data_IF_901746945294
#
_entry.id   IF_901746945294
#
_cell.length_a   1.000
_cell.length_b   1.000
_cell.length_c   1.000
_cell.angle_alpha   90.00
_cell.angle_beta   90.00
_cell.angle_gamma   90.00
#
_symmetry.space_group_name_H-M   'P 1'
#
loop_
_entity.id
_entity.type
_entity.pdbx_description
1 polymer ?
#
# COMPACT_ATOMS: atom_id res chain seq x y z
N UNK A 1 -33.00 17.25 3.15
CA UNK A 1 -33.47 16.24 4.39
C UNK A 1 -33.33 15.24 4.91
N UNK A 2 -33.41 14.40 5.87
CA UNK A 2 -33.33 13.62 6.18
C UNK A 2 -34.29 11.95 6.61
N UNK A 3 -34.77 11.02 6.42
CA UNK A 3 -35.53 10.32 6.94
C UNK A 3 -35.29 9.10 7.77
N UNK A 4 -36.11 8.58 8.26
CA UNK A 4 -36.21 6.88 9.05
C UNK A 4 -37.12 6.38 8.97
N UNK A 5 -37.60 4.73 8.88
CA UNK A 5 -38.79 4.30 9.45
C UNK A 5 -38.23 3.87 11.02
N UNK A 6 -39.49 4.28 11.85
CA UNK A 6 -39.94 3.77 13.43
C UNK A 6 -38.65 4.63 13.73
N UNK A 7 -37.78 3.45 14.52
CA UNK A 7 -36.89 3.78 15.29
C UNK A 7 -35.33 3.54 14.46
N UNK A 8 -34.83 3.41 13.16
CA UNK A 8 -33.81 2.56 12.50
C UNK A 8 -33.10 3.75 12.32
N UNK A 9 -31.89 3.60 11.64
CA UNK A 9 -30.74 4.45 11.68
C UNK A 9 -31.14 5.72 10.48
N UNK A 10 -30.97 6.60 10.57
CA UNK A 10 -31.29 7.66 9.95
C UNK A 10 -30.18 7.65 8.30
N UNK A 11 -31.10 7.80 7.37
CA UNK A 11 -30.49 7.97 5.96
C UNK A 11 -30.11 9.53 5.87
N UNK A 12 -28.86 9.15 5.08
CA UNK A 12 -27.61 10.70 4.73
C UNK A 12 -28.94 12.03 4.41
N UNK A 13 -28.07 13.07 4.57
CA UNK A 13 -28.82 14.07 4.12
C UNK A 13 -28.89 14.66 2.91
N UNK A 14 -29.81 14.20 2.45
CA UNK A 14 -30.07 14.98 1.07
C UNK A 14 -30.83 16.36 0.81
N UNK A 15 -30.89 16.85 -0.35
CA UNK A 15 -32.07 18.32 -0.70
C UNK A 15 -33.19 18.01 0.07
N UNK A 16 -33.96 19.19 0.15
CA UNK A 16 -34.99 19.24 0.10
C UNK A 16 -36.05 19.40 -0.89
N UNK A 17 -37.00 17.79 -0.81
CA UNK A 17 -38.16 18.02 -2.05
C UNK A 17 -39.08 18.36 -1.14
N UNK A 18 -40.58 18.67 -2.02
CA UNK A 18 -41.77 19.31 -1.44
C UNK A 18 -42.45 17.55 -1.79
N UNK A 19 -41.89 16.47 -2.19
CA UNK A 19 -42.71 15.02 -2.38
C UNK A 19 -41.22 14.13 -2.53
N UNK A 20 -41.49 12.91 -2.03
CA UNK A 20 -40.12 11.52 -1.99
C UNK A 20 -41.74 10.87 -1.78
N UNK A 21 -40.51 9.69 -2.69
CA UNK A 21 -40.94 8.08 -2.78
C UNK A 21 -40.26 7.55 -1.62
N UNK A 22 -40.83 7.08 -0.62
CA UNK A 22 -39.67 6.31 0.74
C UNK A 22 -40.02 4.41 0.80
N UNK A 23 -39.85 4.11 1.33
CA UNK A 23 -39.73 2.51 1.67
C UNK A 23 -39.78 2.23 2.34
N UNK A 24 -41.39 1.76 3.00
CA UNK A 24 -41.56 0.82 4.93
C UNK A 24 -40.56 -0.28 4.90
N UNK A 25 -40.54 -0.55 5.98
CA UNK A 25 -40.12 -2.19 6.74
C UNK A 25 -41.12 -2.74 6.12
N UNK A 26 -41.37 -4.14 5.80
CA UNK A 26 -42.23 -4.88 5.02
C UNK A 26 -42.45 -5.99 6.02
N UNK A 27 -43.52 -5.51 7.67
CA UNK A 27 -43.77 -5.94 8.17
C UNK A 27 -45.62 -5.72 8.62
N UNK A 28 -46.32 -6.22 9.18
CA UNK A 28 -47.55 -5.61 9.65
C UNK A 28 -47.56 -4.96 10.77
N UNK A 29 -48.65 -4.31 10.51
CA UNK A 29 -48.73 -3.25 11.86
C UNK A 29 -48.30 -1.49 11.51
N UNK A 30 -48.54 -1.04 12.58
CA UNK A 30 -48.25 0.64 12.81
C UNK A 30 -46.81 0.83 12.12
N UNK A 31 -46.47 1.95 11.32
CA UNK A 31 -45.26 2.30 11.35
C UNK A 31 -44.96 3.87 11.23
N UNK A 32 -43.94 4.07 11.60
CA UNK A 32 -44.06 5.81 11.61
C UNK A 32 -42.92 6.28 11.07
N UNK A 33 -43.13 7.31 10.20
CA UNK A 33 -42.19 7.70 9.21
C UNK A 33 -41.31 9.08 10.16
N UNK A 34 -40.21 9.55 10.34
CA UNK A 34 -39.98 10.51 10.74
C UNK A 34 -38.79 11.32 9.50
N UNK A 35 -39.55 12.45 9.66
CA UNK A 35 -38.39 13.27 8.25
C UNK A 35 -37.57 14.42 9.91
N UNK A 36 -36.48 14.81 9.25
CA UNK A 36 -35.69 15.97 9.56
C UNK A 36 -35.18 16.48 8.68
N UNK A 37 -35.27 17.97 9.07
CA UNK A 37 -35.84 19.25 7.82
C UNK A 37 -34.47 20.07 8.51
N UNK A 38 -33.80 20.50 8.12
CA UNK A 38 -32.49 21.77 8.44
C UNK A 38 -32.20 22.66 7.69
N UNK A 39 -31.86 23.72 8.35
CA UNK A 39 -31.65 25.11 7.95
C UNK A 39 -30.81 26.11 8.81
N UNK A 40 -29.28 25.50 8.20
CA UNK A 40 -28.42 26.83 9.52
C UNK A 40 -28.11 25.49 9.83
N UNK A 41 -27.80 25.37 11.28
CA UNK A 41 -27.61 24.66 12.43
C UNK A 41 -29.39 24.28 13.33
N UNK A 42 -30.56 25.04 12.73
CA UNK A 42 -31.94 24.60 13.08
C UNK A 42 -32.58 23.44 12.50
N UNK A 43 -32.58 22.27 13.08
CA UNK A 43 -33.30 21.16 12.92
C UNK A 43 -34.39 20.83 13.55
N UNK A 44 -35.77 20.65 12.64
CA UNK A 44 -37.13 20.54 13.03
C UNK A 44 -37.51 18.80 12.87
N UNK A 45 -37.91 18.24 13.54
CA UNK A 45 -38.60 17.02 12.94
C UNK A 45 -40.11 17.01 12.76
N UNK A 46 -40.36 16.12 11.63
CA UNK A 46 -41.78 15.98 11.74
C UNK A 46 -42.15 14.53 11.53
N UNK A 47 -43.23 13.99 11.78
CA UNK A 47 -43.70 12.52 11.40
C UNK A 47 -45.14 12.10 11.35
N UNK A 48 -45.07 11.18 10.47
CA UNK A 48 -46.66 10.81 10.09
C UNK A 48 -46.74 8.94 10.45
N UNK A 49 -47.90 8.39 10.93
CA UNK A 49 -47.86 7.07 10.88
C UNK A 49 -49.35 6.45 9.85
N UNK A 50 -48.58 5.16 9.80
CA UNK A 50 -49.49 4.17 8.38
C UNK A 50 -49.58 2.84 9.39
N UNK A 51 -50.59 1.86 9.05
CA UNK A 51 -50.63 0.66 9.14
C UNK A 51 -50.68 0.26 8.64
N UNK A 52 -49.86 -0.64 8.22
CA UNK A 52 -49.77 -1.51 7.02
C UNK A 52 -49.95 -3.33 7.13
N UNK A 53 -51.37 -3.25 6.51
CA UNK A 53 -51.74 -4.67 6.33
C UNK A 53 -51.40 -5.14 5.20
N UNK A 54 -50.96 -6.50 5.58
CA UNK A 54 -50.94 -7.61 4.11
C UNK A 54 -52.28 -8.33 4.38
N UNK A 55 -52.24 -9.19 3.27
CA UNK A 55 -53.32 -9.67 2.59
C UNK A 55 -52.73 -11.35 3.47
N UNK A 56 -53.88 -11.96 3.90
CA UNK A 56 -53.78 -13.22 4.43
C UNK A 56 -53.92 -14.73 3.50
N UNK A 57 -52.75 -14.45 3.01
CA UNK A 57 -52.34 -16.30 2.42
C UNK A 57 -50.51 -15.67 2.18
N UNK A 58 -49.97 -16.50 2.48
CA UNK A 58 -48.86 -17.36 2.18
C UNK A 58 -47.59 -18.10 3.07
N UNK A 59 -46.90 -19.16 2.92
CA UNK A 59 -46.96 -19.98 3.83
C UNK A 59 -46.11 -19.89 4.62
N UNK A 60 -45.78 -20.36 5.97
CA UNK A 60 -45.10 -20.22 7.06
C UNK A 60 -43.19 -20.29 6.67
N UNK A 61 -42.82 -19.28 7.31
CA UNK A 61 -41.56 -19.55 7.48
C UNK A 61 -41.05 -19.45 9.28
N UNK A 62 -40.22 -20.24 9.22
CA UNK A 62 -40.06 -20.95 10.99
C UNK A 62 -39.59 -19.82 11.94
N UNK A 63 -39.96 -20.23 12.76
CA UNK A 63 -39.93 -20.40 14.21
C UNK A 63 -38.62 -20.11 14.64
N UNK A 64 -37.31 -19.42 15.36
CA UNK A 64 -36.69 -19.69 16.15
C UNK A 64 -36.42 -18.54 17.45
N UNK A 65 -36.63 -19.13 18.63
CA UNK A 65 -36.57 -17.61 19.34
C UNK A 65 -35.28 -16.97 20.05
N UNK A 66 -34.99 -16.13 20.51
CA UNK A 66 -33.90 -15.53 21.25
C UNK A 66 -33.57 -15.60 22.79
N UNK A 67 -32.53 -16.38 22.66
CA UNK A 67 -31.93 -16.61 24.51
C UNK A 67 -30.49 -16.52 24.36
N UNK A 68 -29.20 -15.79 25.47
CA UNK A 68 -29.59 -15.57 26.69
C UNK A 68 -28.84 -14.89 27.26
N UNK A 69 -28.39 -14.24 28.51
CA UNK A 69 -27.31 -13.69 28.82
C UNK A 69 -26.49 -14.85 29.53
N UNK A 70 -25.41 -14.58 30.34
CA UNK A 70 -24.94 -14.56 31.59
C UNK A 70 -23.07 -15.38 30.68
N UNK A 71 -22.14 -15.24 30.99
CA UNK A 71 -21.65 -14.59 32.02
C UNK A 71 -20.15 -15.15 32.63
N UNK A 72 -19.40 -14.18 33.26
CA UNK A 72 -17.74 -14.72 33.41
C UNK A 72 -16.93 -13.36 34.06
N UNK A 73 -15.96 -13.79 35.32
CA UNK A 73 -15.51 -12.80 35.59
C UNK A 73 -14.51 -13.59 36.76
N UNK A 74 -13.33 -12.96 36.54
CA UNK A 74 -12.30 -13.16 37.52
C UNK A 74 -11.31 -14.14 36.94
N UNK A 75 -9.84 -14.23 37.58
CA UNK A 75 -8.46 -13.60 38.26
C UNK A 75 -7.34 -13.96 37.55
N UNK A 76 -6.33 -12.83 38.14
CA UNK A 76 -4.95 -13.07 38.41
C UNK A 76 -4.00 -13.52 37.56
N UNK A 77 -2.95 -12.69 37.55
CA UNK A 77 -1.25 -12.97 37.37
C UNK A 77 -0.89 -14.05 38.33
N UNK A 78 0.22 -14.26 38.47
CA UNK A 78 1.79 -13.41 38.48
C UNK A 78 2.88 -14.91 37.51
N UNK A 79 4.06 -13.62 37.65
CA UNK A 79 5.64 -14.62 37.31
C UNK A 79 6.83 -13.81 36.69
N UNK A 80 7.70 -13.57 37.07
CA UNK A 80 9.01 -13.06 36.77
C UNK A 80 9.82 -13.85 37.16
N UNK A 81 10.99 -14.30 36.73
CA UNK A 81 12.46 -14.17 36.49
C UNK A 81 12.87 -13.62 34.99
N UNK A 82 13.70 -12.44 34.66
CA UNK A 82 15.57 -12.36 35.03
C UNK A 82 16.41 -13.42 35.08
N UNK A 83 17.73 -12.67 34.88
CA UNK A 83 18.67 -13.38 34.28
C UNK A 83 19.26 -13.42 32.56
N UNK A 84 20.54 -12.83 32.08
CA UNK A 84 21.72 -12.74 32.53
C UNK A 84 22.54 -12.09 31.22
N UNK A 85 23.71 -11.52 31.96
CA UNK A 85 24.41 -10.65 30.75
C UNK A 85 25.52 -11.67 30.45
N UNK A 86 26.26 -11.98 29.20
CA UNK A 86 27.93 -12.00 29.04
C UNK A 86 28.26 -11.23 27.92
N UNK A 87 29.31 -10.85 27.38
CA UNK A 87 30.08 -10.05 26.22
C UNK A 87 31.26 -10.19 26.14
N UNK A 88 32.09 -10.11 24.62
CA UNK A 88 33.42 -10.26 24.59
C UNK A 88 33.64 -10.67 22.78
N UNK A 89 34.54 -10.26 22.27
CA UNK A 89 35.23 -9.29 21.48
C UNK A 89 36.53 -9.43 21.13
N UNK A 90 37.29 -8.36 19.87
CA UNK A 90 37.93 -8.46 19.55
C UNK A 90 38.34 -9.10 17.87
N UNK A 91 39.27 -8.86 16.94
CA UNK A 91 39.97 -7.72 16.92
C UNK A 91 40.73 -7.35 16.06
N UNK A 92 40.98 -6.52 15.22
CA UNK A 92 40.96 -5.49 13.92
C UNK A 92 42.48 -5.74 13.03
N UNK A 93 42.62 -4.03 11.77
CA UNK A 93 43.56 -4.19 11.37
C UNK A 93 43.71 -4.68 9.95
N UNK A 94 44.01 -4.58 8.29
CA UNK A 94 43.92 -2.86 7.93
C UNK A 94 44.41 -3.43 6.48
N UNK A 95 44.90 -2.63 5.25
CA UNK A 95 44.53 -1.05 5.64
C UNK A 95 44.26 -0.76 3.85
N UNK A 96 44.70 0.81 3.35
CA UNK A 96 44.93 1.16 1.88
C UNK A 96 43.79 1.99 1.21
N UNK A 97 43.74 2.98 0.19
CA UNK A 97 42.91 3.76 -0.05
C UNK A 97 43.27 4.95 -1.14
N UNK A 98 42.60 5.38 -1.55
CA UNK A 98 43.09 6.57 -3.01
C UNK A 98 41.82 7.47 -3.34
N UNK A 99 42.00 8.70 -4.11
CA UNK A 99 41.31 9.52 -4.62
C UNK A 99 40.00 10.15 -4.31
N UNK A 100 39.60 10.81 -3.25
CA UNK A 100 38.47 11.26 -3.21
C UNK A 100 38.45 13.05 -3.91
N UNK A 101 37.09 12.61 -5.37
CA UNK A 101 37.09 13.56 -6.42
C UNK A 101 36.40 14.80 -5.50
N UNK A 102 37.56 16.14 -5.30
CA UNK A 102 36.65 17.22 -5.21
C UNK A 102 36.04 18.29 -5.83
N UNK A 103 35.01 18.34 -5.89
CA UNK A 103 33.75 19.57 -6.31
C UNK A 103 34.31 21.21 -6.08
N UNK A 104 35.44 21.65 -6.21
CA UNK A 104 35.87 23.39 -5.38
C UNK A 104 34.91 24.24 -5.76
N UNK A 105 34.38 24.82 -4.83
CA UNK A 105 35.41 26.01 -4.73
C UNK A 105 35.84 26.55 -3.57
N UNK A 106 37.09 27.38 -3.06
CA UNK A 106 37.26 27.85 -2.06
C UNK A 106 36.57 29.37 -2.04
N UNK A 107 36.22 29.85 -0.78
CA UNK A 107 35.73 30.88 0.33
C UNK A 107 35.92 31.33 1.18
N UNK A 108 36.49 32.35 2.04
CA UNK A 108 35.69 32.00 3.73
C UNK A 108 34.57 33.09 3.75
N UNK A 109 34.18 33.00 4.89
CA UNK A 109 32.94 33.28 5.50
C UNK A 109 33.07 33.86 7.16
N UNK A 110 32.52 34.48 7.46
CA UNK A 110 32.59 34.90 9.34
C UNK A 110 31.20 33.96 9.94
N UNK A 111 31.55 33.46 11.11
CA UNK A 111 30.51 32.86 11.70
C UNK A 111 29.58 33.19 11.84
N UNK A 112 27.87 32.77 12.23
CA UNK A 112 27.20 33.45 12.89
C UNK A 112 26.50 32.45 13.86
N UNK A 113 26.20 32.98 15.20
CA UNK A 113 25.88 31.85 16.09
C UNK A 113 24.35 31.70 16.17
N UNK A 114 24.03 30.27 15.40
CA UNK A 114 22.92 29.43 15.60
C UNK A 114 22.63 29.06 16.85
N UNK A 115 21.10 28.91 17.66
CA UNK A 115 21.13 29.23 18.95
C UNK A 115 20.11 27.66 19.39
N UNK A 116 20.61 27.09 19.95
CA UNK A 116 20.39 25.68 20.75
C UNK A 116 19.18 24.33 19.52
N UNK A 117 20.19 24.01 18.99
CA UNK A 117 19.53 22.41 18.69
C UNK A 117 20.68 21.75 18.93
N UNK A 118 20.11 20.37 19.52
CA UNK A 118 21.16 19.65 20.35
C UNK A 118 22.36 18.93 19.51
N UNK A 119 23.57 19.54 19.45
CA UNK A 119 24.92 18.85 18.88
C UNK A 119 25.19 17.42 19.01
N UNK A 120 24.89 16.13 19.08
CA UNK A 120 25.84 15.37 18.88
C UNK A 120 27.71 15.66 18.72
N UNK A 121 28.29 16.21 19.55
CA UNK A 121 29.86 16.17 18.80
C UNK A 121 30.09 14.24 18.91
N UNK A 122 30.98 14.60 17.81
CA UNK A 122 31.23 13.09 17.02
C UNK A 122 32.72 12.34 17.29
N UNK A 123 32.71 12.68 18.78
CA UNK A 123 34.22 12.46 20.06
C UNK A 123 34.42 11.20 20.18
N UNK A 124 33.98 10.50 18.98
CA UNK A 124 34.18 8.84 19.32
C UNK A 124 33.36 7.71 18.05
N UNK A 125 34.04 6.88 17.68
CA UNK A 125 32.94 5.99 16.76
C UNK A 125 32.51 5.11 17.42
N UNK A 126 31.80 5.55 18.63
CA UNK A 126 30.58 4.89 19.35
C UNK A 126 29.09 4.99 18.31
N UNK A 127 28.39 4.13 18.27
CA UNK A 127 27.03 3.99 17.68
C UNK A 127 26.47 4.92 17.73
N UNK A 128 25.97 5.66 16.73
CA UNK A 128 24.99 6.97 17.01
C UNK A 128 24.37 7.05 15.33
N UNK A 129 23.04 6.84 16.00
CA UNK A 129 22.00 6.80 14.72
C UNK A 129 21.78 8.20 14.03
N UNK A 130 22.41 8.88 13.02
CA UNK A 130 22.28 10.19 12.70
C UNK A 130 20.65 10.17 11.94
N UNK A 131 19.69 10.68 12.34
CA UNK A 131 18.27 10.81 11.52
C UNK A 131 18.79 10.75 10.13
N UNK A 132 17.68 10.21 9.31
CA UNK A 132 17.36 10.31 7.65
C UNK A 132 16.87 11.74 7.56
N UNK A 133 17.90 12.11 6.29
CA UNK A 133 17.50 14.00 6.08
C UNK A 133 16.99 13.47 4.53
N UNK A 134 17.13 13.06 4.07
CA UNK A 134 16.45 12.39 3.40
C UNK A 134 16.19 11.13 1.95
N UNK A 135 15.37 10.25 2.68
CA UNK A 135 15.48 8.43 2.45
C UNK A 135 15.70 8.65 1.13
N UNK A 136 14.77 9.23 -0.28
CA UNK A 136 14.57 9.02 -1.37
C UNK A 136 16.03 9.71 -1.85
N UNK A 137 16.83 10.21 -1.40
CA UNK A 137 18.25 10.23 -2.14
C UNK A 137 18.99 9.14 -2.35
N UNK A 138 19.08 8.78 -0.77
CA UNK A 138 19.73 7.31 -0.35
C UNK A 138 19.15 6.34 -1.14
N UNK A 139 17.89 6.24 -0.93
CA UNK A 139 17.13 5.21 -1.86
C UNK A 139 17.83 5.02 -3.88
N UNK A 140 17.60 6.26 -3.89
CA UNK A 140 17.92 6.62 -5.51
C UNK A 140 19.21 6.17 -5.78
N UNK A 141 19.78 6.30 -4.52
CA UNK A 141 21.38 5.39 -4.76
C UNK A 141 21.68 4.50 -5.04
N UNK A 142 20.91 3.74 -3.84
CA UNK A 142 20.54 2.23 -4.34
C UNK A 142 20.59 1.42 -5.42
N UNK A 143 19.09 2.36 -5.76
CA UNK A 143 18.82 1.29 -7.21
C UNK A 143 19.67 1.84 -8.29
N UNK A 144 20.57 3.06 -8.14
CA UNK A 144 21.51 2.94 -9.66
C UNK A 144 22.60 2.07 -9.25
N UNK A 145 23.14 2.06 -8.18
CA UNK A 145 24.51 1.17 -8.23
C UNK A 145 23.46 -0.38 -8.51
N UNK A 146 22.32 -0.83 -7.98
CA UNK A 146 21.97 -2.02 -8.39
C UNK A 146 21.72 -1.69 -10.39
N UNK A 147 21.76 -0.87 -10.47
CA UNK A 147 21.27 -0.60 -12.52
C UNK A 147 23.18 -0.79 -13.33
N UNK A 148 24.44 -0.06 -12.10
CA UNK A 148 25.43 -0.38 -12.88
C UNK A 148 25.65 -1.95 -12.82
N UNK A 149 25.35 -2.35 -11.61
CA UNK A 149 25.54 -3.74 -10.89
C UNK A 149 25.35 -4.70 -12.05
N UNK A 150 23.92 -4.35 -12.54
CA UNK A 150 23.52 -5.40 -13.68
C UNK A 150 23.74 -4.88 -14.92
N UNK A 151 23.99 -4.28 -15.27
CA UNK A 151 24.56 -3.74 -16.66
C UNK A 151 26.21 -4.58 -16.54
N UNK A 152 27.05 -4.75 -15.36
CA UNK A 152 28.07 -5.69 -15.30
C UNK A 152 27.87 -7.14 -15.33
N UNK A 153 26.43 -7.36 -15.27
CA UNK A 153 26.19 -9.22 -15.07
C UNK A 153 26.26 -9.18 -13.58
N UNK A 154 26.72 -8.44 -12.75
CA UNK A 154 26.55 -8.91 -11.63
C UNK A 154 25.06 -8.72 -10.41
N UNK A 155 25.44 -9.56 -9.46
CA UNK A 155 24.56 -9.73 -8.42
C UNK A 155 23.69 -8.38 -7.81
N UNK A 156 22.34 -7.88 -7.59
CA UNK A 156 21.74 -6.55 -6.64
C UNK A 156 22.10 -6.97 -5.43
N UNK A 157 22.49 -6.00 -4.87
CA UNK A 157 23.39 -5.44 -3.53
C UNK A 157 21.93 -4.86 -2.13
N UNK A 158 21.54 -6.39 -1.39
CA UNK A 158 19.98 -6.05 -0.45
C UNK A 158 20.84 -4.86 0.23
N UNK A 159 19.42 -3.95 0.77
CA UNK A 159 19.62 -2.32 1.63
C UNK A 159 19.77 -3.25 2.73
N UNK A 160 20.66 -2.59 3.66
CA UNK A 160 20.68 -3.14 5.03
C UNK A 160 20.67 -1.32 6.28
N UNK A 161 20.15 -1.54 7.07
CA UNK A 161 19.76 -0.34 7.92
C UNK A 161 21.02 -0.46 8.64
N UNK A 162 21.74 -0.70 9.24
CA UNK A 162 22.94 -0.56 10.07
C UNK A 162 23.57 -0.43 8.97
N UNK A 163 24.10 -0.51 7.75
CA UNK A 163 24.81 0.39 6.83
C UNK A 163 24.48 1.52 6.71
N UNK A 164 23.41 1.73 6.58
CA UNK A 164 22.47 3.01 6.03
C UNK A 164 22.79 3.69 7.38
N UNK A 165 22.95 3.23 8.67
CA UNK A 165 23.15 4.34 9.98
C UNK A 165 24.47 4.53 10.17
N UNK A 166 25.69 3.92 9.80
CA UNK A 166 27.22 3.71 9.64
C UNK A 166 27.19 5.10 8.84
N UNK A 167 26.82 4.72 7.64
CA UNK A 167 26.70 5.80 6.51
C UNK A 167 26.38 7.09 6.58
N UNK A 168 25.22 7.36 7.34
CA UNK A 168 24.55 8.73 8.26
C UNK A 168 25.65 9.10 8.67
N UNK A 169 25.94 8.86 9.88
CA UNK A 169 26.75 8.69 10.79
C UNK A 169 28.05 9.65 10.37
N UNK A 170 28.66 8.78 9.18
CA UNK A 170 30.13 9.20 8.37
C UNK A 170 29.79 10.60 8.15
N UNK A 171 28.86 10.68 6.72
CA UNK A 171 28.10 11.68 6.30
C UNK A 171 27.99 12.81 6.61
N UNK A 172 27.72 12.87 8.21
CA UNK A 172 27.79 13.97 9.28
C UNK A 172 28.80 14.29 10.19
N UNK A 173 29.34 12.77 10.54
CA UNK A 173 30.83 13.41 10.67
C UNK A 173 32.16 14.33 9.86
N UNK A 174 32.02 14.18 8.71
CA UNK A 174 32.75 14.68 7.68
C UNK A 174 32.37 15.66 7.78
N UNK A 175 30.99 16.24 7.76
CA UNK A 175 30.51 17.87 7.84
C UNK A 175 31.16 19.05 8.99
N UNK A 176 30.59 18.11 10.16
CA UNK A 176 30.51 18.79 11.41
C UNK A 176 31.84 18.79 12.01
N UNK A 177 32.76 18.17 11.83
CA UNK A 177 34.61 18.00 12.46
C UNK A 177 35.51 18.41 10.93
N UNK A 178 34.60 19.12 10.15
CA UNK A 178 35.37 19.51 8.58
C UNK A 178 36.46 18.67 8.05
N UNK A 179 36.65 17.54 8.02
CA UNK A 179 37.21 17.30 7.11
C UNK A 179 36.71 16.27 5.74
N UNK A 180 37.44 15.33 4.90
CA UNK A 180 37.28 14.38 4.00
C UNK A 180 37.89 13.66 4.03
N UNK A 181 37.87 12.12 4.66
CA UNK A 181 38.38 10.66 4.92
C UNK A 181 38.16 9.61 5.51
N UNK A 182 38.45 8.79 4.97
CA UNK A 182 37.85 7.50 5.35
C UNK A 182 37.54 6.78 6.94
N UNK A 183 38.67 7.01 7.59
CA UNK A 183 38.88 7.38 8.94
C UNK A 183 37.73 8.39 9.85
N UNK A 184 37.53 7.97 10.53
CA UNK A 184 36.56 9.08 11.67
C UNK A 184 37.54 9.69 12.74
N UNK A 185 37.73 11.13 13.08
CA UNK A 185 38.31 12.11 13.74
C UNK A 185 37.36 13.12 14.55
N UNK A 186 37.71 13.43 15.79
CA UNK A 186 37.55 14.36 16.56
C UNK A 186 38.36 15.83 16.55
N UNK A 187 37.83 16.36 15.39
CA UNK A 187 38.16 17.85 14.91
C UNK A 187 39.67 17.35 14.14
N UNK A 188 40.54 17.53 14.20
CA UNK A 188 41.97 17.08 13.79
C UNK A 188 42.63 15.31 14.68
N UNK A 189 41.91 14.95 15.40
CA UNK A 189 42.61 14.11 16.27
C UNK A 189 41.93 13.00 15.97
N UNK A 190 42.82 11.79 15.05
CA UNK A 190 42.20 10.19 14.89
C UNK A 190 41.51 9.54 15.50
N UNK A 191 40.67 9.22 15.49
CA UNK A 191 39.56 8.39 16.55
C UNK A 191 38.87 6.40 16.64
N UNK A 192 39.23 6.09 15.08
CA UNK A 192 39.38 4.95 14.24
C UNK A 192 39.28 4.86 13.19
N UNK A 193 39.72 3.83 12.62
CA UNK A 193 39.65 3.16 11.47
C UNK A 193 37.88 3.29 10.87
N UNK A 194 38.35 3.31 9.63
CA UNK A 194 37.03 2.96 8.69
C UNK A 194 36.00 1.33 9.42
N UNK A 195 37.03 0.09 9.24
CA UNK A 195 36.13 -1.07 9.77
C UNK A 195 35.69 -1.14 11.34
N UNK A 196 36.42 -0.45 12.27
CA UNK A 196 35.99 -0.25 13.69
C UNK A 196 34.77 0.60 13.43
N UNK A 197 34.53 1.35 12.76
CA UNK A 197 33.38 2.51 12.64
C UNK A 197 32.32 1.64 11.99
N UNK A 198 32.63 0.68 11.23
CA UNK A 198 31.66 0.02 10.38
C UNK A 198 30.75 -1.36 11.40
N UNK A 199 31.95 -2.02 12.25
CA UNK A 199 31.83 -2.92 12.88
C UNK A 199 30.83 -2.61 14.16
N UNK A 200 30.85 -1.46 14.65
CA UNK A 200 30.32 -1.08 15.73
C UNK A 200 28.80 -0.74 15.38
N UNK A 201 28.38 -0.81 13.76
CA UNK A 201 26.99 -0.65 13.44
C UNK A 201 26.48 -2.01 12.62
N UNK A 202 27.29 -2.69 12.06
CA UNK A 202 27.33 -3.96 11.22
C UNK A 202 28.20 -4.92 11.60
N UNK A 203 27.84 -5.51 12.34
CA UNK A 203 28.96 -6.96 13.12
C UNK A 203 29.10 -7.59 12.55
N UNK A 204 30.39 -7.73 11.52
CA UNK A 204 30.55 -8.93 10.42
C UNK A 204 32.10 -9.74 10.49
N UNK A 205 32.45 -10.65 9.88
CA UNK A 205 33.79 -11.43 9.80
C UNK A 205 33.47 -12.03 8.22
N UNK A 206 32.99 -11.02 7.47
CA UNK A 206 32.92 -11.42 5.98
C UNK A 206 32.82 -9.46 5.72
N UNK A 207 32.91 -9.46 4.03
CA UNK A 207 33.63 -8.46 3.27
C UNK A 207 32.96 -7.18 3.55
N UNK A 208 33.66 -6.01 3.54
CA UNK A 208 33.08 -4.71 3.86
C UNK A 208 34.03 -3.33 2.98
N UNK A 209 33.42 -2.42 2.44
CA UNK A 209 33.75 -1.42 1.74
C UNK A 209 33.43 -0.48 1.95
N UNK A 210 33.75 1.20 1.65
CA UNK A 210 32.95 2.52 2.07
C UNK A 210 33.36 3.30 0.39
N UNK A 211 32.64 4.21 -0.03
CA UNK A 211 32.68 5.12 -1.22
C UNK A 211 32.30 6.17 -0.17
N UNK A 212 32.89 7.56 -0.48
CA UNK A 212 32.96 8.54 0.00
C UNK A 212 32.70 9.87 -1.20
N UNK A 213 31.95 10.78 -0.64
CA UNK A 213 31.78 12.28 -1.41
C UNK A 213 30.96 13.27 -1.47
N UNK A 214 31.69 14.67 -1.89
CA UNK A 214 31.63 15.53 -1.16
C UNK A 214 30.76 16.60 -2.66
N UNK A 215 29.92 17.55 -2.49
CA UNK A 215 29.84 18.58 -3.47
C UNK A 215 28.37 18.45 -4.19
N UNK A 216 28.30 16.49 -4.49
CA UNK A 216 27.28 16.22 -5.48
C UNK A 216 25.93 16.72 -4.80
N UNK A 217 24.88 17.37 -5.65
CA UNK A 217 23.78 17.96 -5.19
C UNK A 217 22.77 16.96 -5.75
N UNK A 218 22.58 15.99 -6.24
CA UNK A 218 21.79 14.76 -6.75
C UNK A 218 22.49 13.53 -6.81
N UNK A 219 21.51 12.47 -6.38
CA UNK A 219 22.24 10.94 -6.60
C UNK A 219 22.75 10.64 -8.16
N UNK A 220 22.41 11.06 -8.80
CA UNK A 220 22.88 10.82 -10.28
C UNK A 220 24.25 11.52 -10.31
N UNK A 221 24.45 12.77 -10.03
CA UNK A 221 25.40 13.36 -10.10
C UNK A 221 26.59 12.73 -9.09
N UNK A 222 26.27 12.14 -7.94
CA UNK A 222 27.22 11.46 -6.94
C UNK A 222 27.72 10.07 -7.67
N UNK A 223 26.89 9.08 -8.29
CA UNK A 223 26.70 7.95 -8.75
C UNK A 223 27.54 8.10 -10.03
N UNK A 224 27.12 9.18 -11.03
CA UNK A 224 28.79 9.39 -12.09
C UNK A 224 29.75 10.11 -11.71
N UNK A 225 29.76 10.58 -10.06
CA UNK A 225 31.22 10.81 -9.90
C UNK A 225 31.87 9.44 -9.56
N UNK A 226 31.53 8.62 -8.71
CA UNK A 226 32.17 6.96 -8.70
C UNK A 226 32.37 6.32 -9.61
N UNK A 227 30.92 6.25 -10.25
CA UNK A 227 31.87 5.57 -11.67
C UNK A 227 32.21 6.27 -12.61
N UNK A 228 33.10 7.32 -12.70
CA UNK A 228 34.44 7.66 -13.16
C UNK A 228 35.69 7.47 -12.66
N UNK A 229 35.69 7.47 -11.08
CA UNK A 229 37.08 6.88 -10.29
C UNK A 229 36.91 6.06 -9.85
N UNK A 230 38.03 5.23 -10.22
CA UNK A 230 38.52 3.62 -10.46
C UNK A 230 38.32 3.01 -8.94
N UNK A 231 38.43 3.30 -8.30
CA UNK A 231 38.48 2.75 -6.64
C UNK A 231 37.35 2.71 -6.68
N UNK A 232 36.38 3.62 -6.63
CA UNK A 232 34.86 3.84 -6.02
C UNK A 232 34.22 2.36 -6.90
N UNK A 233 34.55 3.04 -8.01
CA UNK A 233 33.84 1.71 -9.03
C UNK A 233 34.19 0.20 -8.80
N UNK A 234 35.22 -0.02 -8.58
CA UNK A 234 35.89 -0.99 -7.99
C UNK A 234 34.79 -1.68 -6.93
N UNK A 235 34.43 -0.97 -5.93
CA UNK A 235 33.97 -0.95 -4.85
C UNK A 235 32.35 -1.71 -5.36
N UNK A 236 32.03 -0.55 -5.82
CA UNK A 236 30.26 -0.60 -7.08
C UNK A 236 30.12 -2.18 -7.04
N UNK A 237 31.44 -2.26 -8.13
CA UNK A 237 31.09 -3.74 -9.00
C UNK A 237 31.93 -4.67 -8.53
N UNK A 238 32.33 -4.55 -7.12
CA UNK A 238 33.05 -6.14 -6.35
C UNK A 238 31.54 -6.61 -6.28
N UNK A 239 32.05 -8.13 -6.43
CA UNK A 239 31.24 -9.39 -6.53
C UNK A 239 30.90 -10.02 -4.80
N UNK A 240 31.91 -9.47 -4.31
CA UNK A 240 31.96 -10.21 -2.79
C UNK A 240 30.90 -8.95 -1.74
N UNK A 241 30.40 -8.21 -2.03
CA UNK A 241 29.29 -7.49 -1.70
C UNK A 241 27.99 -8.17 -1.92
N UNK A 242 27.01 -8.42 -0.87
CA UNK A 242 26.23 -9.20 -0.55
C UNK A 242 24.46 -7.82 -0.36
N UNK A 243 24.97 -6.63 0.20
CA UNK A 243 24.48 -5.67 1.32
C UNK A 243 25.13 -4.38 0.74
N UNK A 244 24.37 -3.28 0.89
CA UNK A 244 24.41 -1.63 0.72
C UNK A 244 23.49 -0.69 1.88
N UNK A 245 24.47 0.04 2.20
CA UNK A 245 23.74 0.95 2.81
C UNK A 245 24.07 2.59 2.20
N UNK A 246 23.70 3.31 2.50
CA UNK A 246 23.69 4.88 2.20
C UNK A 246 23.46 6.03 3.01
N UNK A 247 24.23 6.58 3.33
CA UNK A 247 23.88 7.84 3.85
C UNK A 247 24.43 9.24 2.86
N UNK A 248 22.96 10.09 3.13
CA UNK A 248 23.14 11.70 2.68
C UNK A 248 23.06 12.32 4.12
N UNK A 249 24.05 13.40 4.14
CA UNK A 249 24.24 14.75 5.04
C UNK A 249 24.04 16.57 4.04
N UNK A 250 23.23 17.23 4.48
CA UNK A 250 23.17 18.40 3.85
C UNK A 250 23.55 19.39 4.98
N UNK A 251 24.16 20.04 5.05
CA UNK A 251 24.94 21.09 6.03
C UNK A 251 25.38 22.07 6.01
N UNK A 252 25.37 23.44 6.20
CA UNK A 252 25.44 24.96 5.54
C UNK A 252 27.06 24.95 5.87
N UNK A 253 27.80 24.43 5.47
CA UNK A 253 29.13 24.61 5.57
C UNK A 253 29.91 23.21 4.95
N UNK A 254 31.75 23.85 4.60
CA UNK A 254 32.47 22.78 3.83
C UNK A 254 31.76 22.67 2.25
N UNK A 255 31.91 21.05 1.48
CA UNK A 255 31.04 20.56 0.70
C UNK A 255 29.59 21.07 0.37
N UNK A 256 28.85 21.29 1.87
CA UNK A 256 27.29 21.25 1.74
C UNK A 256 26.88 19.69 1.71
N UNK A 257 27.05 18.79 0.53
CA UNK A 257 26.40 17.61 0.08
C UNK A 257 27.23 16.87 0.46
N UNK A 258 27.05 15.70 1.88
CA UNK A 258 27.81 14.63 1.86
C UNK A 258 27.13 13.76 1.85
N UNK A 259 28.10 12.34 1.16
CA UNK A 259 27.75 11.29 0.56
C UNK A 259 28.39 10.06 0.96
N UNK A 260 27.95 8.56 1.90
CA UNK A 260 28.75 7.80 1.54
C UNK A 260 27.85 5.85 1.03
N UNK A 261 28.51 5.26 0.52
CA UNK A 261 27.89 3.69 1.02
C UNK A 261 28.76 3.26 1.44
N UNK A 262 27.83 2.59 1.71
CA UNK A 262 28.40 1.44 3.01
C UNK A 262 28.25 -0.06 1.89
N UNK A 263 29.41 -0.42 2.24
CA UNK A 263 28.75 -1.85 1.49
C UNK A 263 29.60 -3.28 2.28
N UNK A 264 29.17 -4.57 2.29
CA UNK A 264 28.56 -5.49 3.40
C UNK A 264 28.69 -6.69 2.99
N UNK A 265 29.09 -8.15 3.31
CA UNK A 265 28.43 -9.14 3.32
C UNK A 265 28.63 -10.22 4.26
N UNK A 266 27.35 -10.16 5.12
CA UNK A 266 27.55 -10.93 6.35
C UNK A 266 27.78 -12.42 6.46
N UNK A 267 28.75 -13.10 7.11
CA UNK A 267 29.08 -14.32 6.96
C UNK A 267 27.82 -14.83 7.17
N UNK A 268 28.17 -16.35 6.51
CA UNK A 268 26.59 -17.27 6.29
C UNK A 268 24.99 -16.44 6.12
N UNK A 269 25.13 -15.43 5.71
CA UNK A 269 23.65 -14.10 5.43
C UNK A 269 24.01 -14.35 3.99
N UNK A 270 22.63 -14.50 3.63
CA UNK A 270 22.35 -14.54 1.54
C UNK A 270 20.91 -13.98 1.38
N UNK A 271 20.21 -12.89 1.23
CA UNK A 271 19.62 -12.29 1.09
C UNK A 271 18.68 -12.76 0.00
N UNK A 272 17.49 -12.67 0.11
CA UNK A 272 16.12 -12.18 -1.42
C UNK A 272 16.49 -10.49 -1.72
N UNK A 273 16.33 -10.40 -3.14
CA UNK A 273 16.47 -9.54 -3.55
C UNK A 273 15.39 -9.35 -4.12
N UNK A 274 13.51 -8.59 -4.23
CA UNK A 274 13.29 -7.88 -5.20
C UNK A 274 13.56 -6.70 -5.92
N UNK A 275 12.99 -6.77 -7.33
CA UNK A 275 13.36 -5.91 -8.31
C UNK A 275 14.27 -4.94 -8.04
N UNK A 276 15.71 -5.51 -7.80
CA UNK A 276 17.11 -5.02 -7.83
C UNK A 276 16.82 -3.89 -6.57
N UNK A 277 16.45 -3.85 -5.49
CA UNK A 277 16.36 -2.99 -4.61
C UNK A 277 15.38 -1.96 -4.95
N UNK A 278 14.69 -2.02 -5.60
CA UNK A 278 13.35 -1.02 -5.82
C UNK A 278 12.78 -1.21 -5.18
N UNK A 279 12.48 0.49 -4.10
CA UNK A 279 11.53 0.61 -2.97
C UNK A 279 10.02 0.33 -3.73
N UNK A 280 9.98 0.49 -4.99
CA UNK A 280 8.25 0.83 -5.18
C UNK A 280 7.92 -0.17 -6.46
N UNK A 281 6.91 -0.93 -6.69
CA UNK A 281 6.42 -1.58 -8.25
C UNK A 281 4.75 -1.08 -8.39
N UNK A 282 4.66 -0.66 -9.74
CA UNK A 282 3.51 -0.21 -10.08
C UNK A 282 2.58 -1.92 -10.49
N UNK A 283 3.33 -2.95 -10.29
CA UNK A 283 3.23 -4.16 -11.29
C UNK A 283 3.33 -5.15 -10.05
N UNK A 284 2.25 -6.36 -10.09
CA UNK A 284 2.73 -7.36 -8.68
C UNK A 284 3.36 -8.47 -9.15
N UNK A 285 3.92 -8.36 -10.91
CA UNK A 285 5.04 -8.86 -11.28
C UNK A 285 6.09 -8.76 -11.18
N UNK A 286 7.25 -9.25 -10.16
CA UNK A 286 8.22 -8.85 -10.04
C UNK A 286 9.57 -10.16 -10.60
N UNK A 287 10.57 -9.65 -10.29
CA UNK A 287 11.68 -10.71 -10.43
C UNK A 287 12.46 -10.58 -9.26
N UNK A 288 12.45 -11.41 -8.80
CA UNK A 288 13.33 -11.90 -7.21
C UNK A 288 15.21 -12.22 -7.59
N UNK A 289 15.95 -11.83 -7.01
CA UNK A 289 17.13 -12.45 -7.07
C UNK A 289 17.50 -13.13 -5.86
N UNK A 290 17.47 -14.74 -5.27
CA UNK A 290 18.09 -14.72 -4.43
C UNK A 290 19.79 -15.37 -4.48
N UNK A 291 20.11 -15.09 -3.13
CA UNK A 291 21.77 -15.30 -3.18
C UNK A 291 21.51 -17.13 -2.52
N UNK A 292 22.74 -17.60 -2.78
CA UNK A 292 23.27 -18.51 -1.63
C UNK A 292 24.72 -19.08 -1.69
N UNK A 293 24.64 -19.81 -0.41
CA UNK A 293 26.17 -20.42 -0.60
C UNK A 293 26.89 -21.17 -1.42
N UNK A 294 27.38 -21.14 -2.57
CA UNK A 294 27.93 -21.46 -3.61
C UNK A 294 26.91 -22.57 -3.99
N UNK A 295 27.26 -24.05 -4.26
CA UNK A 295 26.26 -25.27 -4.67
C UNK A 295 25.93 -26.00 -3.30
N UNK A 296 25.80 -25.52 -2.17
CA UNK A 296 25.21 -26.03 -1.23
C UNK A 296 23.54 -26.32 -0.93
N UNK A 297 23.00 -25.41 -1.16
CA UNK A 297 21.69 -25.07 -1.21
C UNK A 297 20.75 -25.89 -2.68
N UNK A 298 20.23 -26.83 -2.79
CA UNK A 298 19.77 -27.91 -3.76
C UNK A 298 18.34 -27.59 -3.87
N UNK A 299 17.38 -27.00 -3.08
CA UNK A 299 16.41 -26.46 -3.52
C UNK A 299 15.67 -25.49 -2.26
N UNK A 300 14.49 -24.76 -3.19
CA UNK A 300 14.00 -23.33 -2.71
C UNK A 300 12.52 -23.56 -2.63
N UNK A 301 11.73 -23.42 -1.62
CA UNK A 301 10.47 -22.50 -1.70
C UNK A 301 9.90 -20.71 -1.32
N UNK A 302 8.65 -20.65 -1.71
CA UNK A 302 8.59 -19.31 -1.52
C UNK A 302 7.21 -19.07 -1.09
N UNK A 303 6.87 -17.73 -0.37
CA UNK A 303 5.65 -17.25 -0.13
C UNK A 303 5.79 -15.83 -0.29
N UNK A 304 4.22 -15.37 -0.73
CA UNK A 304 4.06 -13.78 -0.40
C UNK A 304 3.37 -13.60 1.07
N UNK A 305 3.85 -12.88 1.87
CA UNK A 305 3.11 -12.23 3.03
C UNK A 305 3.30 -13.40 3.64
N UNK A 306 2.24 -13.49 4.87
CA UNK A 306 2.34 -14.52 5.62
C UNK A 306 1.18 -15.95 5.39
N UNK A 307 1.24 -16.09 3.38
CA UNK A 307 0.40 -17.15 2.84
C UNK A 307 1.12 -18.42 3.55
N UNK A 308 0.68 -19.88 2.97
CA UNK A 308 1.27 -20.74 3.38
C UNK A 308 2.38 -21.09 2.31
N UNK A 309 3.54 -21.65 2.78
CA UNK A 309 4.49 -21.67 1.92
C UNK A 309 4.29 -22.63 0.64
N UNK A 310 4.43 -22.32 -0.79
CA UNK A 310 4.69 -23.20 -1.89
C UNK A 310 5.19 -24.54 -1.56
N UNK A 311 5.08 -25.40 -2.92
CA UNK A 311 6.33 -26.67 -2.81
C UNK A 311 7.40 -26.59 -2.63
N UNK A 312 8.49 -27.00 -2.42
CA UNK A 312 10.04 -27.69 -2.34
C UNK A 312 10.07 -27.62 -4.05
N UNK A 313 11.05 -27.10 -4.62
CA UNK A 313 11.82 -26.79 -6.21
C UNK A 313 13.03 -26.69 -6.46
N UNK A 314 13.90 -27.18 -7.29
CA UNK A 314 15.04 -26.95 -7.50
C UNK A 314 15.43 -25.62 -6.97
N UNK A 315 16.31 -24.72 -6.67
CA UNK A 315 16.86 -23.72 -6.31
C UNK A 315 17.35 -23.39 -7.89
N UNK A 316 16.89 -21.57 -7.75
CA UNK A 316 17.18 -20.92 -9.01
C UNK A 316 18.16 -19.67 -8.05
N UNK A 317 18.69 -18.75 -8.83
CA UNK A 317 19.04 -17.81 -8.71
C UNK A 317 18.20 -16.75 -9.15
N UNK A 318 17.49 -16.56 -9.97
CA UNK A 318 16.83 -15.52 -10.57
C UNK A 318 15.03 -16.50 -10.89
N UNK A 319 14.03 -15.37 -10.08
CA UNK A 319 12.47 -15.93 -10.44
C UNK A 319 11.78 -15.04 -10.45
N UNK A 320 10.97 -15.14 -11.91
CA UNK A 320 10.02 -14.13 -11.96
C UNK A 320 8.66 -14.82 -11.23
N UNK A 321 8.24 -13.95 -10.17
CA UNK A 321 6.95 -14.45 -9.71
C UNK A 321 6.05 -12.99 -8.94
N UNK A 322 4.48 -13.56 -8.84
CA UNK A 322 3.46 -13.19 -8.70
C UNK A 322 3.16 -12.48 -7.45
N UNK A 323 3.16 -11.26 -7.18
CA UNK A 323 3.03 -10.92 -5.53
C UNK A 323 1.02 -11.22 -5.55
N UNK A 324 1.13 -10.79 -3.85
CA UNK A 324 -0.85 -10.54 -3.98
C UNK A 324 -1.04 -9.38 -4.53
N UNK A 325 -1.96 -8.93 -5.48
CA UNK A 325 -1.80 -7.84 -6.02
C UNK A 325 -3.06 -6.93 -5.33
N UNK A 326 -2.73 -6.73 -3.53
CA UNK A 326 -3.01 -5.66 -3.01
C UNK A 326 -2.34 -4.59 -2.62
N UNK A 327 -3.19 -2.98 -2.97
CA UNK A 327 -1.52 -2.21 -2.28
C UNK A 327 -1.21 -2.21 -1.23
N UNK A 328 -0.10 -1.34 -0.96
CA UNK A 328 0.83 -1.62 -0.10
C UNK A 328 1.87 -2.64 0.06
N UNK A 329 2.52 -2.41 1.17
CA UNK A 329 4.04 -2.95 1.02
C UNK A 329 3.93 -4.79 1.07
N UNK A 330 4.57 -5.49 0.24
CA UNK A 330 4.01 -6.60 -0.07
C UNK A 330 5.61 -7.59 0.14
N UNK A 331 5.13 -8.53 0.72
CA UNK A 331 6.85 -9.23 1.72
C UNK A 331 6.64 -10.56 0.48
N UNK A 332 7.87 -10.78 0.00
CA UNK A 332 8.39 -12.15 -0.30
C UNK A 332 9.40 -12.78 0.62
N UNK A 333 8.95 -14.04 1.20
CA UNK A 333 10.05 -14.62 1.89
C UNK A 333 10.30 -16.15 1.14
N UNK A 334 11.64 -16.23 0.91
CA UNK A 334 12.21 -17.61 0.86
C UNK A 334 12.37 -18.67 1.48
N UNK A 335 12.60 -20.00 1.22
CA UNK A 335 13.20 -20.48 2.80
C UNK A 335 14.14 -21.56 1.58
N UNK A 336 15.63 -21.98 1.70
CA UNK A 336 16.27 -22.90 1.20
C UNK A 336 16.68 -23.83 1.60
N UNK A 337 17.01 -24.91 1.14
CA UNK A 337 17.76 -26.47 2.08
C UNK A 337 18.54 -27.37 1.62
N UNK A 338 19.51 -28.15 1.67
CA UNK A 338 20.24 -29.01 1.73
C UNK A 338 19.97 -30.25 2.93
N UNK A 339 19.02 -31.41 2.26
CA UNK A 339 18.64 -32.13 3.02
C UNK A 339 17.32 -31.77 4.11
N UNK A 340 17.61 -32.01 5.38
CA UNK A 340 16.74 -31.21 6.73
C UNK A 340 17.28 -29.64 6.76
N UNK A 341 18.47 -29.75 6.31
CA UNK A 341 18.94 -27.92 7.21
C UNK A 341 17.89 -27.37 6.15
N UNK A 342 17.47 -26.21 6.46
CA UNK A 342 17.10 -24.99 6.15
C UNK A 342 17.61 -24.05 6.83
N UNK A 343 17.67 -22.80 6.12
CA UNK A 343 17.98 -21.25 6.03
C UNK A 343 16.60 -20.39 5.26
N UNK A 344 16.26 -19.33 5.93
CA UNK A 344 15.63 -18.00 5.17
C UNK A 344 15.87 -16.97 5.01
N UNK A 345 15.15 -16.20 4.41
CA UNK A 345 15.31 -14.84 3.95
C UNK A 345 14.29 -14.45 3.05
N UNK A 346 13.95 -12.49 3.71
CA UNK A 346 12.83 -12.02 2.92
C UNK A 346 13.03 -10.63 2.82
N UNK A 347 11.79 -10.17 2.22
CA UNK A 347 12.12 -8.91 1.15
C UNK A 347 10.93 -8.13 0.99
N UNK A 348 10.42 -6.96 0.88
CA UNK A 348 9.27 -5.95 1.04
C UNK A 348 9.59 -4.92 -0.35
N UNK A 349 8.53 -4.78 -0.57
CA UNK A 349 8.41 -4.12 -2.17
C UNK A 349 7.32 -3.35 -1.95
N UNK A 350 7.06 -2.02 -1.64
CA UNK A 350 5.84 -0.87 -2.19
C UNK A 350 4.94 -1.07 -3.29
N UNK A 351 3.86 -2.07 -3.09
CA UNK A 351 2.82 -2.31 -4.58
C UNK A 351 2.15 -1.15 -4.08
N UNK A 352 2.02 -0.41 -5.71
CA UNK A 352 1.58 1.41 -5.44
C UNK A 352 0.28 0.69 -5.96
N UNK A 353 -0.13 -0.32 -7.01
CA UNK A 353 -1.20 -0.24 -7.40
C UNK A 353 -1.99 -1.56 -6.62
N UNK A 354 -3.71 -1.47 -6.50
CA UNK A 354 -4.13 -2.89 -6.29
C UNK A 354 -4.96 -3.29 -7.64
N UNK A 355 -5.06 -4.54 -7.66
CA UNK A 355 -6.09 -5.05 -8.76
C UNK A 355 -7.10 -4.65 -9.07
N UNK A 356 -7.40 -4.79 -10.53
CA UNK A 356 -8.46 -3.96 -11.04
C UNK A 356 -9.59 -4.62 -10.37
N UNK A 357 -10.80 -4.09 -9.98
CA UNK A 357 -11.45 -4.08 -9.13
C UNK A 357 -13.23 -3.50 -9.82
N UNK A 358 -13.64 -4.10 -11.02
CA UNK A 358 -15.29 -3.57 -10.99
C UNK A 358 -15.83 -3.12 -10.24
N UNK A 359 -16.33 -2.18 -9.67
CA UNK A 359 -17.46 -1.47 -9.06
C UNK A 359 -18.09 -0.13 -8.78
N UNK A 360 -19.20 0.18 -7.69
CA UNK A 360 -20.04 1.23 -8.13
C UNK A 360 -20.97 0.98 -8.81
N UNK A 361 -21.55 -0.50 -8.42
CA UNK A 361 -22.70 -1.03 -9.51
C UNK A 361 -23.74 -1.62 -8.20
N UNK A 362 -24.67 -1.44 -8.10
CA UNK A 362 -25.83 -1.87 -7.23
C UNK A 362 -25.94 -3.62 -7.24
N UNK A 363 -26.48 -3.95 -5.86
CA UNK A 363 -26.75 -5.36 -6.51
C UNK A 363 -28.05 -6.03 -6.49
N UNK A 364 -28.75 -5.08 -6.35
CA UNK A 364 -29.93 -4.89 -7.26
C UNK A 364 -31.06 -3.17 -7.04
N UNK A 365 -31.88 -3.18 -8.40
CA UNK A 365 -32.53 -2.02 -8.89
C UNK A 365 -33.91 -2.87 -8.74
N UNK A 366 -34.88 -1.75 -8.41
CA UNK A 366 -36.44 -1.76 -8.26
C UNK A 366 -37.19 -0.56 -9.32
N UNK A 367 -37.85 -1.49 -9.97
CA UNK A 367 -39.04 0.30 -10.81
C UNK A 367 -40.23 -0.28 -10.42
N UNK A 368 -40.93 0.67 -10.37
CA UNK A 368 -42.41 0.04 -10.42
C UNK A 368 -43.44 0.99 -11.15
N UNK A 369 -44.47 0.28 -11.79
CA UNK A 369 -45.16 0.54 -12.99
C UNK A 369 -46.84 1.00 -12.38
N UNK A 370 -47.29 1.82 -12.35
CA UNK A 370 -48.43 2.40 -12.08
C UNK A 370 -49.28 2.10 -13.21
N UNK A 371 -49.96 1.37 -13.09
CA UNK A 371 -50.68 1.56 -14.95
C UNK A 371 -51.75 2.29 -14.43
N UNK A 372 -52.35 3.00 -13.73
CA UNK A 372 -54.09 3.77 -13.68
C UNK A 372 -52.74 5.18 -13.82
N UNK A 373 -51.90 5.53 -13.45
CA UNK A 373 -51.45 6.63 -14.17
C UNK A 373 -50.37 6.86 -15.21
N UNK A 374 -50.07 5.41 -15.58
CA UNK A 374 -49.21 5.34 -16.83
C UNK A 374 -47.83 5.78 -16.03
N UNK A 375 -47.35 5.40 -15.02
CA UNK A 375 -46.33 5.81 -14.41
C UNK A 375 -45.23 5.18 -13.90
N UNK A 376 -43.43 5.12 -14.56
CA UNK A 376 -42.69 4.37 -13.94
C UNK A 376 -42.15 4.58 -13.14
N UNK A 377 -41.68 4.75 -11.67
CA UNK A 377 -40.60 4.98 -10.74
C UNK A 377 -39.58 4.42 -10.49
N UNK A 378 -38.35 4.61 -10.49
CA UNK A 378 -37.93 5.89 -11.24
C UNK A 378 -37.94 5.59 -12.72
N UNK A 379 -38.13 6.41 -13.37
CA UNK A 379 -38.10 6.42 -15.09
C UNK A 379 -37.16 5.55 -15.46
N UNK A 380 -35.78 5.90 -14.76
CA UNK A 380 -34.15 5.46 -15.23
C UNK A 380 -33.34 5.39 -14.18
N UNK A 381 -32.28 4.15 -14.40
CA UNK A 381 -31.45 4.39 -13.52
C UNK A 381 -29.84 4.33 -13.98
N UNK A 382 -29.08 5.91 -13.58
CA UNK A 382 -27.90 6.40 -14.13
C UNK A 382 -26.97 5.54 -12.94
N UNK A 383 -25.82 4.50 -13.57
CA UNK A 383 -24.87 3.92 -12.64
C UNK A 383 -23.61 4.80 -13.58
N UNK A 384 -22.61 4.72 -12.55
CA UNK A 384 -21.22 4.66 -13.23
C UNK A 384 -20.52 3.52 -12.67
N UNK A 385 -19.71 2.98 -13.48
CA UNK A 385 -18.73 1.86 -13.38
C UNK A 385 -17.85 2.62 -12.90
N UNK A 386 -16.64 1.58 -11.65
CA UNK A 386 -15.75 2.29 -11.69
C UNK A 386 -14.55 1.67 -11.30
N UNK A 387 -12.86 1.03 -11.56
CA UNK A 387 -12.52 1.25 -10.99
C UNK A 387 -12.33 1.38 -9.64
N UNK A 388 -12.69 0.55 -8.38
CA UNK A 388 -12.42 0.51 -7.16
C UNK A 388 -11.30 0.02 -6.74
N UNK A 389 -10.38 -0.28 -7.33
CA UNK A 389 -8.98 -0.96 -7.00
C UNK A 389 -7.49 0.13 -7.44
N UNK A 390 -8.04 0.51 -8.56
CA UNK A 390 -6.94 1.84 -8.79
C UNK A 390 -7.31 2.86 -9.59
N UNK A 391 -6.82 3.50 -10.17
CA UNK A 391 -6.92 4.94 -10.94
C UNK A 391 -6.98 4.41 -12.65
N UNK A 392 -6.48 2.98 -13.44
CA UNK A 392 -6.73 2.99 -14.70
C UNK A 392 -7.98 2.45 -15.46
N UNK A 393 -8.16 3.13 -16.23
CA UNK A 393 -9.75 2.51 -16.92
C UNK A 393 -9.58 1.62 -17.28
N UNK A 394 -11.25 0.81 -16.92
CA UNK A 394 -11.61 -0.51 -17.39
C UNK A 394 -12.54 -0.02 -18.31
N UNK A 395 -12.29 -1.15 -19.78
CA UNK A 395 -13.37 -1.07 -20.58
C UNK A 395 -14.81 -2.07 -19.88
N UNK A 396 -15.75 -1.45 -20.29
CA UNK A 396 -16.74 -1.91 -20.20
C UNK A 396 -18.10 -2.50 -21.34
N UNK A 397 -18.42 -3.65 -21.33
CA UNK A 397 -19.62 -3.78 -21.66
C UNK A 397 -20.77 -4.21 -20.87
N UNK A 398 -22.08 -3.75 -21.39
CA UNK A 398 -23.22 -3.82 -20.77
C UNK A 398 -24.54 -4.47 -21.39
N UNK A 399 -25.44 -5.57 -20.97
CA UNK A 399 -26.59 -6.71 -21.63
C UNK A 399 -26.89 -6.86 -20.57
N UNK A 400 -28.67 -7.07 -21.22
CA UNK A 400 -29.61 -7.71 -20.19
C UNK A 400 -30.33 -8.90 -21.40
N UNK A 401 -30.99 -9.98 -21.21
CA UNK A 401 -31.59 -10.40 -21.63
C UNK A 401 -32.95 -10.33 -22.35
N UNK A 402 -33.80 -9.09 -21.27
CA UNK A 402 -35.12 -9.22 -21.65
C UNK A 402 -35.31 -7.88 -22.25
N UNK A 403 -36.46 -8.60 -23.18
CA UNK A 403 -36.49 -6.84 -24.49
C UNK A 403 -37.72 -5.49 -23.27
N UNK A 404 -37.77 -6.28 -22.36
CA UNK A 404 -38.55 -5.01 -21.48
C UNK A 404 -37.72 -4.30 -21.08
N UNK A 405 -36.21 -4.65 -20.64
CA UNK A 405 -35.04 -3.59 -20.46
C UNK A 405 -34.52 -3.03 -21.52
N UNK A 406 -34.20 -2.26 -21.11
CA UNK A 406 -32.51 -1.32 -21.96
C UNK A 406 -31.62 -0.83 -21.37
N UNK A 407 -30.33 -1.09 -21.97
CA UNK A 407 -29.10 -0.40 -21.28
C UNK A 407 -28.67 0.31 -22.41
N UNK A 408 -28.05 1.40 -22.21
CA UNK A 408 -27.02 2.16 -22.63
C UNK A 408 -26.21 3.52 -22.42
N UNK A 409 -25.36 4.04 -22.49
CA UNK A 409 -24.72 2.92 -23.89
C UNK A 409 -24.31 1.57 -23.54
N UNK A 410 -24.42 0.56 -24.16
CA UNK A 410 -24.16 -0.63 -24.62
C UNK A 410 -22.22 -0.96 -23.68
N UNK A 411 -21.98 -0.20 -23.66
CA UNK A 411 -20.21 -0.16 -23.78
C UNK A 411 -19.87 1.14 -23.29
N UNK A 412 -18.59 1.42 -22.54
CA UNK A 412 -18.17 2.42 -22.25
C UNK A 412 -16.40 2.32 -21.73
N UNK A 413 -15.97 3.18 -20.63
CA UNK A 413 -14.50 3.48 -20.07
C UNK A 413 -14.99 3.92 -18.38
N UNK A 414 -14.41 3.53 -17.51
CA UNK A 414 -14.53 4.02 -16.51
C UNK A 414 -12.99 5.46 -16.44
N UNK A 415 -13.77 5.91 -15.56
CA UNK A 415 -14.72 6.47 -14.92
C UNK A 415 -15.51 7.59 -15.52
N UNK A 416 -15.45 7.83 -16.85
CA UNK A 416 -16.01 8.90 -17.48
C UNK A 416 -16.96 8.28 -18.47
N UNK A 417 -17.53 7.12 -18.69
CA UNK A 417 -18.88 6.36 -19.27
C UNK A 417 -19.79 6.48 -17.84
N UNK A 418 -21.39 6.67 -17.97
CA UNK A 418 -21.98 6.03 -17.13
C UNK A 418 -22.99 4.89 -17.88
N UNK A 419 -23.63 4.28 -17.19
CA UNK A 419 -24.90 3.05 -17.78
C UNK A 419 -26.39 3.39 -17.10
N UNK A 420 -26.96 3.68 -18.28
CA UNK A 420 -28.26 4.22 -17.92
C UNK A 420 -29.28 2.71 -18.08
N UNK A 421 -30.11 2.33 -17.35
CA UNK A 421 -30.68 1.25 -16.97
C UNK A 421 -32.53 1.91 -17.56
N UNK A 422 -32.96 1.68 -18.20
CA UNK A 422 -34.49 2.02 -18.85
C UNK A 422 -35.09 0.98 -19.30
N UNK A 423 -36.19 1.01 -18.73
CA UNK A 423 -37.56 -0.19 -18.92
C UNK A 423 -37.92 0.22 -20.38
N UNK A 424 -38.30 -0.27 -21.42
CA UNK A 424 -38.71 0.23 -22.44
C UNK A 424 -40.54 -0.60 -22.65
N UNK A 425 -40.93 -1.32 -23.19
CA UNK A 425 -41.92 -2.67 -23.82
C UNK A 425 -42.27 -3.20 -21.95
N UNK A 426 -42.88 -2.60 -21.33
CA UNK A 426 -43.40 -2.58 -20.31
C UNK A 426 -44.72 -4.21 -20.65
N UNK A 427 -44.75 -4.71 -19.07
CA UNK A 427 -46.02 -6.00 -19.33
C UNK A 427 -47.00 -5.23 -18.85
N UNK A 428 -48.20 -6.03 -19.34
CA UNK A 428 -49.39 -5.44 -19.82
C UNK A 428 -50.23 -5.91 -18.46
N UNK A 429 -49.93 -6.91 -17.40
CA UNK A 429 -50.18 -7.38 -16.24
C UNK A 429 -49.58 -7.21 -15.06
N UNK A 430 -50.33 -6.79 -13.64
CA UNK A 430 -49.93 -6.51 -12.44
C UNK A 430 -48.91 -7.87 -12.22
N UNK A 431 -48.05 -7.69 -11.19
CA UNK A 431 -47.18 -8.87 -11.02
C UNK A 431 -45.30 -8.21 -10.76
N UNK A 432 -44.94 -8.98 -9.89
CA UNK A 432 -42.99 -8.86 -9.74
C UNK A 432 -42.49 -9.72 -11.26
N UNK A 433 -42.13 -8.91 -12.18
CA UNK A 433 -40.41 -9.51 -13.21
C UNK A 433 -39.61 -8.91 -12.93
N UNK A 434 -38.45 -9.58 -12.84
CA UNK A 434 -37.20 -9.93 -13.01
C UNK A 434 -35.94 -9.86 -14.13
N UNK A 435 -35.22 -9.21 -14.15
CA UNK A 435 -34.32 -9.81 -14.98
C UNK A 435 -32.74 -9.36 -14.44
N UNK A 436 -31.83 -9.63 -15.47
CA UNK A 436 -30.30 -9.45 -14.70
C UNK A 436 -29.70 -8.35 -15.67
N UNK A 437 -29.06 -7.30 -15.55
CA UNK A 437 -27.88 -6.55 -16.49
C UNK A 437 -26.85 -6.97 -15.79
N UNK A 438 -26.34 -7.50 -16.75
CA UNK A 438 -24.54 -7.76 -16.46
C UNK A 438 -23.86 -7.25 -17.27
N UNK A 439 -22.38 -6.31 -16.02
CA UNK A 439 -21.73 -5.51 -16.76
C UNK A 439 -20.40 -6.44 -16.78
N UNK A 440 -19.50 -6.55 -17.83
CA UNK A 440 -18.37 -7.10 -17.99
C UNK A 440 -17.43 -6.38 -18.39
N UNK A 441 -16.53 -6.00 -17.80
CA UNK A 441 -14.72 -5.86 -18.02
C UNK A 441 -13.86 -6.05 -19.03
N UNK A 442 -14.03 -5.56 -20.52
CA UNK A 442 -13.30 -6.18 -21.58
C UNK A 442 -11.95 -5.89 -21.67
N UNK A 443 -11.57 -4.94 -21.12
CA UNK A 443 -10.13 -4.44 -21.03
C UNK A 443 -9.67 -4.14 -19.58
N UNK A 444 -8.14 -4.16 -18.76
CA UNK A 444 -7.24 -5.47 -19.41
C UNK A 444 -7.93 -6.53 -19.26
N UNK A 445 -7.84 -7.28 -19.96
CA UNK A 445 -8.32 -9.11 -19.75
C UNK A 445 -7.33 -10.10 -19.09
N UNK A 446 -6.16 -9.48 -18.53
CA UNK A 446 -5.24 -10.34 -17.80
C UNK A 446 -4.81 -8.94 -16.74
N UNK A 447 -4.00 -9.75 -15.50
CA UNK A 447 -5.14 -10.82 -14.97
C UNK A 447 -6.54 -10.70 -14.29
N UNK A 448 -7.61 -11.22 -14.48
CA UNK A 448 -8.95 -10.71 -14.31
C UNK A 448 -9.16 -9.43 -13.73
N UNK A 449 -10.25 -9.07 -13.68
CA UNK A 449 -10.41 -7.95 -13.06
C UNK A 449 -11.56 -8.90 -11.83
N UNK A 450 -11.14 -8.17 -10.74
CA UNK A 450 -12.47 -8.74 -9.67
C UNK A 450 -13.68 -8.14 -9.75
N UNK A 451 -14.37 -8.59 -9.82
CA UNK A 451 -15.99 -8.18 -9.73
C UNK A 451 -16.52 -8.27 -11.00
N UNK A 452 -16.29 -8.40 -11.72
CA UNK A 452 -16.25 -8.78 -13.68
C UNK A 452 -16.37 -10.24 -13.61
N UNK A 453 -17.57 -10.81 -14.09
CA UNK A 453 -18.52 -10.06 -14.72
C UNK A 453 -19.46 -9.79 -13.64
N UNK A 454 -19.92 -8.30 -13.34
CA UNK A 454 -21.00 -7.89 -12.44
C UNK A 454 -22.31 -8.27 -12.56
N UNK A 455 -23.34 -8.61 -12.15
CA UNK A 455 -24.66 -8.97 -12.04
C UNK A 455 -25.37 -8.37 -11.20
N UNK A 456 -26.57 -7.25 -11.90
CA UNK A 456 -27.48 -6.46 -11.72
C UNK A 456 -28.92 -7.08 -11.50
N UNK A 457 -29.54 -7.46 -10.30
CA UNK A 457 -31.07 -7.61 -10.10
C UNK A 457 -31.55 -6.70 -10.42
N UNK A 458 -32.30 -6.44 -11.40
CA UNK A 458 -33.31 -5.67 -11.87
C UNK A 458 -35.20 -6.23 -11.56
N UNK A 459 -35.68 -5.37 -10.91
CA UNK A 459 -37.18 -5.89 -10.62
C UNK A 459 -37.44 -5.06 -10.69
N UNK A 460 -38.98 -5.31 -11.14
CA UNK A 460 -40.29 -4.60 -11.92
C UNK A 460 -41.57 -4.78 -11.52
N UNK A 461 -42.21 -4.31 -10.92
CA UNK A 461 -43.59 -4.28 -9.76
C UNK A 461 -44.27 -3.50 -10.49
N UNK A 462 -45.32 -4.55 -11.90
CA UNK A 462 -46.39 -3.88 -11.95
C UNK A 462 -47.45 -3.79 -11.25
N UNK A 463 -48.05 -2.64 -10.69
CA UNK A 463 -49.42 -2.45 -9.95
C UNK A 463 -50.98 -1.72 -10.80
N UNK A 464 -51.69 -2.49 -10.32
CA UNK A 464 -53.09 -1.66 -11.37
C UNK A 464 -53.21 -0.29 -10.69
N UNK A 465 -53.13 -0.16 -9.87
CA UNK A 465 -53.10 1.59 -9.34
C UNK A 465 -52.10 1.56 -7.90
N UNK A 466 -51.32 2.92 -7.49
CA UNK A 466 -50.74 2.62 -6.95
C UNK A 466 -51.40 3.60 -5.74
N UNK A 467 -52.31 2.28 -4.94
CA UNK A 467 -52.99 3.26 -3.78
C UNK A 467 -52.42 3.76 -2.64
N UNK A 468 -52.59 5.00 -2.22
CA UNK A 468 -51.75 5.31 -1.30
C UNK A 468 -50.15 6.51 -1.72
N UNK A 469 -50.64 7.23 -2.25
CA UNK A 469 -49.51 8.39 -2.13
C UNK A 469 -49.35 9.20 -0.90
N UNK A 470 -48.51 8.56 -0.02
CA UNK A 470 -48.38 9.35 1.34
C UNK A 470 -47.80 11.18 1.08
N UNK A 471 -48.72 11.70 1.15
CA UNK A 471 -49.02 12.96 1.43
C UNK A 471 -48.33 13.79 2.81
N UNK A 472 -47.08 13.83 3.24
CA UNK A 472 -46.64 14.34 3.73
C UNK A 472 -46.60 15.79 3.91
N UNK A 473 -47.78 16.49 5.23
CA UNK A 473 -48.34 17.85 4.93
C UNK A 473 -47.52 18.93 4.54
N UNK A 474 -48.47 19.68 3.43
CA UNK A 474 -47.59 21.19 3.74
C UNK A 474 -47.23 22.06 4.86
N UNK A 475 -45.99 22.62 4.92
CA UNK A 475 -45.54 23.48 5.77
C UNK A 475 -45.99 24.79 5.36
N UNK A 476 -47.38 25.10 5.18
CA UNK A 476 -47.55 26.59 4.82
C UNK A 476 -46.24 27.47 6.07
N UNK A 477 -46.24 28.76 6.03
CA UNK A 477 -45.08 29.66 6.39
C UNK A 477 -45.08 30.43 8.13
#
# INVERSE_FOLDING_TARGET
>A
MRLRNDDDPWSAWMPFTPTLSWILNPRPGEHRVTAEVRRGQSVRQVSDTINLVLPESLPEWGKIQPAGMIGGNSTTLPGKPAHGVVASAGSPQSTDGEEGILGDPASTGPAVPLGNEVTPLFSGCTRINVPVQNAAFEQQVVELVNQERASAGLPPLKRNLDLDYAARYHAQDMHDDRYFFHDTYDGSTWVCDTWQRLSNYYPTTGWMGENIAGGYTTPSSVMAGWMNSPGHKANILNSNYREIGVGYYYGPSGYQHYWVQDFGSRSGYYPLVINREAATTDSPQVSLYIYREDSTWTEMRLRNDDLSWGPWQPFSNNVSWTLQWFKGTRTVSVEVRKGTTVRSASDTIELTTSQNTLGNLPASLLFIFDQATSRLIPPSYTLQPLNTGNSFPLSWMASTADSWLSVTPSSGTTPSSTLTIIPGSLPSGPGLYSTTVTVTVTSPTSPPTEGSPAQIQVKLSVVEALDHLLYLPLIQR
#
